data_IF_732379918295
#
_entry.id   IF_732379918295
#
_cell.length_a   1.000
_cell.length_b   1.000
_cell.length_c   1.000
_cell.angle_alpha   90.00
_cell.angle_beta   90.00
_cell.angle_gamma   90.00
#
_symmetry.space_group_name_H-M   'P 1'
#
loop_
_entity.id
_entity.type
_entity.pdbx_description
1 polymer ?
#
# COMPACT_ATOMS: atom_id res chain seq x y z
N UNK A 1 17.17 5.06 60.24
CA UNK A 1 18.12 4.06 59.80
C UNK A 1 18.47 4.05 58.04
N UNK A 2 19.71 4.52 58.06
CA UNK A 2 19.66 4.24 56.77
C UNK A 2 19.82 3.20 55.94
N UNK A 3 19.74 2.93 54.82
CA UNK A 3 19.50 1.41 54.04
C UNK A 3 20.68 1.54 53.54
N UNK A 4 21.14 0.16 53.37
CA UNK A 4 22.35 0.05 52.70
C UNK A 4 22.31 0.24 51.22
N UNK A 5 23.27 0.94 50.34
CA UNK A 5 22.90 1.40 49.17
C UNK A 5 22.73 -0.19 48.07
N UNK A 6 23.03 -1.54 48.37
CA UNK A 6 22.59 -2.72 48.05
C UNK A 6 20.79 -2.48 48.00
N UNK A 7 20.37 -2.61 49.02
CA UNK A 7 18.98 -2.45 49.43
C UNK A 7 18.11 -1.54 48.91
N UNK A 8 19.04 -0.21 48.38
CA UNK A 8 18.03 1.09 47.92
C UNK A 8 18.18 0.81 46.73
N UNK A 9 19.63 0.10 45.67
CA UNK A 9 19.26 -0.35 44.32
C UNK A 9 18.69 -1.43 43.79
N UNK A 10 18.51 -2.70 44.76
CA UNK A 10 17.64 -3.84 44.81
C UNK A 10 15.95 -3.34 45.10
N UNK A 11 15.75 -1.98 46.16
CA UNK A 11 14.90 -1.77 45.92
C UNK A 11 13.82 -1.32 44.44
N UNK A 12 14.66 -0.08 44.13
CA UNK A 12 14.73 0.81 43.13
C UNK A 12 14.40 -0.62 41.62
N UNK A 13 15.60 -1.32 41.71
CA UNK A 13 15.34 -3.10 40.42
C UNK A 13 13.44 -3.23 40.66
N UNK A 14 13.35 -3.74 42.08
CA UNK A 14 11.83 -4.44 42.13
C UNK A 14 10.81 -2.98 41.64
N UNK A 15 10.56 -1.54 42.01
CA UNK A 15 10.02 -1.00 41.55
C UNK A 15 9.99 -1.29 40.25
N UNK A 16 10.84 -0.69 39.19
CA UNK A 16 10.89 -0.71 38.01
C UNK A 16 10.62 -2.07 37.03
N UNK A 17 10.70 -3.36 37.72
CA UNK A 17 10.10 -4.54 37.34
C UNK A 17 8.49 -4.52 37.70
N UNK A 18 8.60 -3.87 38.87
CA UNK A 18 6.96 -3.81 39.04
C UNK A 18 5.90 -3.06 38.14
N UNK A 19 6.51 -2.06 37.66
CA UNK A 19 6.03 -0.61 36.97
C UNK A 19 6.22 -1.63 35.09
N UNK A 20 7.19 -2.22 34.82
CA UNK A 20 7.06 -2.73 33.90
C UNK A 20 5.99 -4.22 33.44
N UNK A 21 6.23 -4.42 34.42
CA UNK A 21 5.32 -5.63 35.00
C UNK A 21 3.51 -5.17 34.30
N UNK A 22 3.39 -3.51 35.48
CA UNK A 22 2.20 -3.11 35.85
C UNK A 22 1.68 -2.70 33.50
N UNK A 23 2.67 -2.54 33.01
CA UNK A 23 1.93 -1.95 31.77
C UNK A 23 1.99 -3.44 30.96
N UNK A 24 2.44 -4.01 31.55
CA UNK A 24 1.94 -6.12 30.10
C UNK A 24 0.36 -6.08 31.16
N UNK A 25 0.20 -5.71 32.21
CA UNK A 25 -0.76 -6.49 32.83
C UNK A 25 -1.94 -5.30 32.48
N UNK A 26 -1.72 -4.17 32.43
CA UNK A 26 -3.03 -4.00 31.56
C UNK A 26 -3.43 -3.82 30.09
N UNK A 27 -3.65 -5.68 30.00
CA UNK A 27 -4.68 -6.25 28.67
C UNK A 27 -5.73 -4.88 28.48
N UNK A 28 -5.74 -4.14 27.62
CA UNK A 28 -6.61 -3.64 27.01
C UNK A 28 -7.57 -4.67 26.83
N UNK A 29 -9.18 -4.74 27.21
CA UNK A 29 -9.96 -5.76 26.92
C UNK A 29 -10.10 -5.69 25.65
N UNK A 30 -9.87 -6.88 24.94
CA UNK A 30 -10.08 -7.09 23.55
C UNK A 30 -11.62 -6.42 23.72
N UNK A 31 -12.01 -5.12 23.19
CA UNK A 31 -13.41 -4.42 22.50
C UNK A 31 -13.59 -5.81 20.93
N UNK A 32 -13.43 -6.60 20.91
CA UNK A 32 -14.31 -7.53 20.44
C UNK A 32 -15.52 -7.26 20.79
N UNK A 33 -16.11 -6.63 20.16
CA UNK A 33 -17.87 -6.53 20.56
C UNK A 33 -17.95 -7.34 19.31
N UNK A 34 -18.40 -8.41 19.93
CA UNK A 34 -19.21 -9.51 19.02
C UNK A 34 -20.21 -8.88 18.14
N UNK A 35 -20.15 -7.78 16.97
CA UNK A 35 -21.00 -8.06 16.35
C UNK A 35 -21.22 -9.25 15.17
N UNK A 36 -21.47 -10.24 16.06
CA UNK A 36 -22.63 -10.95 15.63
C UNK A 36 -24.00 -10.22 15.37
N UNK A 37 -24.48 -9.68 14.33
CA UNK A 37 -25.95 -9.46 14.19
C UNK A 37 -25.67 -8.35 13.81
N UNK A 38 -25.51 -7.69 12.95
CA UNK A 38 -26.09 -7.05 11.96
C UNK A 38 -24.80 -6.39 10.56
N UNK A 39 -25.29 -7.55 9.63
CA UNK A 39 -24.61 -7.60 8.22
C UNK A 39 -25.46 -5.89 7.97
N UNK A 40 -24.86 -5.26 8.24
CA UNK A 40 -25.41 -3.34 7.36
C UNK A 40 -25.25 -4.17 5.85
N UNK A 41 -26.86 -4.24 5.40
CA UNK A 41 -27.11 -4.77 4.01
C UNK A 41 -26.19 -3.98 3.33
N UNK A 42 -24.74 -4.48 2.95
CA UNK A 42 -24.42 -3.53 1.73
C UNK A 42 -25.62 -3.17 0.75
N UNK A 43 -24.96 -2.32 -0.08
CA UNK A 43 -25.77 -2.25 -1.70
C UNK A 43 -24.80 -3.31 -2.75
N UNK A 44 -25.46 -4.23 -3.34
CA UNK A 44 -25.55 -5.30 -4.50
C UNK A 44 -24.98 -4.15 -5.40
N UNK A 45 -23.88 -4.14 -5.75
CA UNK A 45 -23.41 -3.85 -7.12
C UNK A 45 -23.47 -4.63 -8.38
N UNK A 46 -24.18 -3.95 -9.59
CA UNK A 46 -23.89 -4.84 -10.57
C UNK A 46 -23.62 -4.33 -11.48
N UNK A 47 -23.08 -3.06 -11.43
CA UNK A 47 -22.42 -1.95 -12.78
C UNK A 47 -21.42 -0.86 -11.89
N UNK A 48 -21.40 -0.29 -13.14
CA UNK A 48 -20.64 1.16 -12.57
C UNK A 48 -21.40 1.92 -11.78
N UNK A 49 -20.71 2.68 -10.24
CA UNK A 49 -21.29 3.18 -9.34
C UNK A 49 -20.59 4.32 -8.76
N UNK A 50 -21.62 5.20 -8.36
CA UNK A 50 -21.40 5.85 -7.31
C UNK A 50 -21.52 5.22 -5.91
N UNK A 51 -21.05 5.45 -5.34
CA UNK A 51 -21.26 4.44 -3.50
C UNK A 51 -21.16 5.06 -2.39
N UNK A 52 -22.07 5.45 -1.81
CA UNK A 52 -22.39 6.52 -0.46
C UNK A 52 -22.57 5.43 1.09
N UNK A 53 -23.13 4.20 0.42
CA UNK A 53 -22.92 2.86 1.69
C UNK A 53 -22.06 2.36 1.61
N UNK A 54 -21.52 0.84 2.49
CA UNK A 54 -20.94 -0.08 2.40
C UNK A 54 -21.73 -1.08 1.16
N UNK A 55 -20.76 -1.65 0.13
CA UNK A 55 -20.79 -2.16 -1.06
C UNK A 55 -20.16 -3.29 -1.05
N UNK A 56 -21.11 -4.28 -1.98
CA UNK A 56 -20.55 -5.75 -2.24
C UNK A 56 -20.61 -5.70 -3.86
N UNK A 57 -19.63 -6.22 -4.51
CA UNK A 57 -20.07 -6.74 -6.00
C UNK A 57 -20.72 -7.94 -5.78
N UNK A 58 -21.86 -8.20 -6.69
CA UNK A 58 -22.28 -9.81 -6.66
C UNK A 58 -22.39 -10.63 -7.72
N UNK A 59 -21.51 -9.68 -9.25
CA UNK A 59 -21.23 -10.38 -10.27
C UNK A 59 -20.15 -9.61 -10.76
N UNK A 60 -19.46 -10.14 -11.94
CA UNK A 60 -18.58 -9.36 -12.74
C UNK A 60 -19.21 -8.27 -13.13
N UNK A 61 -18.47 -6.97 -13.37
CA UNK A 61 -18.80 -5.89 -14.39
C UNK A 61 -18.27 -5.78 -15.27
N UNK A 62 -18.22 -5.50 -16.40
CA UNK A 62 -17.78 -5.63 -17.87
C UNK A 62 -18.51 -4.12 -18.63
N UNK A 63 -17.33 -2.89 -18.68
CA UNK A 63 -17.41 -2.04 -18.39
C UNK A 63 -16.59 -0.92 -19.89
N UNK A 64 -17.29 -0.48 -20.69
CA UNK A 64 -16.77 0.30 -21.82
C UNK A 64 -16.48 1.75 -21.71
N UNK A 65 -15.45 2.38 -20.84
CA UNK A 65 -15.52 3.69 -20.47
C UNK A 65 -15.05 4.63 -21.62
N UNK A 66 -15.71 5.88 -21.81
CA UNK A 66 -15.04 6.75 -23.15
C UNK A 66 -13.94 6.96 -22.73
N UNK A 67 -12.96 6.84 -23.56
CA UNK A 67 -11.44 8.36 -23.66
C UNK A 67 -11.60 9.21 -22.78
N UNK A 68 -12.44 9.68 -21.97
CA UNK A 68 -12.60 11.13 -21.32
C UNK A 68 -11.46 11.14 -20.30
N UNK A 69 -11.03 11.96 -19.95
CA UNK A 69 -10.48 12.37 -18.76
C UNK A 69 -11.43 12.65 -17.96
N UNK A 70 -10.72 11.67 -16.70
CA UNK A 70 -12.00 11.49 -15.49
C UNK A 70 -13.21 10.45 -15.58
N UNK A 71 -13.27 9.57 -16.65
CA UNK A 71 -13.96 8.31 -16.53
C UNK A 71 -13.29 7.36 -15.52
N UNK A 72 -14.41 7.28 -14.41
CA UNK A 72 -14.17 6.29 -13.72
C UNK A 72 -15.11 5.16 -13.43
N UNK A 73 -15.20 4.07 -12.82
CA UNK A 73 -16.13 3.07 -12.92
C UNK A 73 -16.83 3.23 -11.58
N UNK A 74 -16.56 2.47 -10.80
CA UNK A 74 -16.52 2.63 -8.80
C UNK A 74 -16.18 3.85 -8.36
N UNK A 75 -16.58 4.67 -8.23
CA UNK A 75 -16.35 5.95 -7.04
C UNK A 75 -16.93 6.47 -5.55
N UNK A 76 -16.39 6.61 -4.77
CA UNK A 76 -16.83 7.40 -3.66
C UNK A 76 -17.44 8.29 -2.62
N UNK A 77 -18.46 8.27 -2.52
CA UNK A 77 -19.03 9.85 -2.06
C UNK A 77 -19.26 10.05 -0.82
N UNK A 78 -18.66 9.10 0.42
CA UNK A 78 -18.63 9.47 1.66
C UNK A 78 -17.71 8.84 2.50
N UNK A 79 -17.16 9.11 3.23
CA UNK A 79 -16.09 8.70 4.74
C UNK A 79 -16.85 7.34 5.19
N UNK A 80 -16.10 6.41 5.41
CA UNK A 80 -15.99 5.04 6.43
C UNK A 80 -17.24 4.38 5.45
N UNK A 81 -16.50 4.03 3.95
CA UNK A 81 -17.38 2.70 3.12
C UNK A 81 -16.36 1.68 3.25
N UNK A 82 -16.86 0.80 3.03
CA UNK A 82 -16.24 -0.42 2.80
C UNK A 82 -17.41 -0.64 1.06
N UNK A 83 -16.12 -1.36 0.38
CA UNK A 83 -15.97 -1.63 -1.01
C UNK A 83 -15.71 -3.19 -1.03
N UNK A 84 -16.42 -4.64 -0.96
CA UNK A 84 -15.97 -5.53 -1.05
C UNK A 84 -16.30 -6.49 -2.32
N UNK A 85 -15.37 -6.62 -3.33
CA UNK A 85 -15.64 -7.26 -4.31
C UNK A 85 -15.87 -8.83 -4.53
N UNK A 86 -16.20 -9.33 -3.04
CA UNK A 86 -16.04 -11.05 -3.03
C UNK A 86 -15.29 -11.23 -4.38
N UNK A 87 -14.78 -11.60 -4.58
CA UNK A 87 -13.88 -11.86 -5.77
C UNK A 87 -14.40 -11.58 -7.02
N UNK A 88 -14.93 -10.88 -7.38
CA UNK A 88 -15.39 -10.55 -8.60
C UNK A 88 -14.98 -9.46 -9.43
N UNK A 89 -14.50 -9.49 -10.69
CA UNK A 89 -13.90 -8.36 -11.35
C UNK A 89 -14.48 -7.18 -11.95
N UNK A 90 -14.21 -6.07 -11.88
CA UNK A 90 -14.03 -5.41 -12.81
C UNK A 90 -13.57 -5.25 -14.18
N UNK A 91 -13.89 -5.20 -15.54
CA UNK A 91 -13.34 -5.34 -16.34
C UNK A 91 -13.52 -4.32 -17.98
N UNK A 92 -12.50 -3.34 -18.01
CA UNK A 92 -12.98 -2.20 -18.77
C UNK A 92 -12.61 -2.52 -20.30
N UNK A 93 -12.05 -1.19 -20.97
CA UNK A 93 -11.64 -1.23 -22.29
C UNK A 93 -10.22 -0.94 -22.57
N UNK A 94 -9.63 -0.45 -21.25
CA UNK A 94 -7.99 -0.06 -21.38
C UNK A 94 -8.15 1.68 -21.13
N UNK A 95 -9.50 1.88 -20.30
CA UNK A 95 -9.20 3.72 -21.18
C UNK A 95 -10.58 3.56 -19.05
N UNK A 96 -9.82 5.13 -18.64
CA UNK A 96 -10.35 5.36 -17.15
C UNK A 96 -10.07 4.44 -16.19
N UNK A 97 -10.40 5.02 -14.82
CA UNK A 97 -10.20 4.35 -13.74
C UNK A 97 -11.01 3.69 -13.03
N UNK A 98 -10.80 1.64 -12.87
CA UNK A 98 -11.23 0.81 -12.38
C UNK A 98 -12.38 1.73 -10.88
N UNK A 99 -11.71 2.03 -10.10
CA UNK A 99 -12.11 2.29 -8.42
C UNK A 99 -10.99 3.28 -8.62
N UNK A 100 -11.73 4.51 -8.30
CA UNK A 100 -11.32 5.88 -7.53
C UNK A 100 -12.11 6.61 -6.25
N UNK A 101 -10.86 6.13 -5.11
CA UNK A 101 -11.63 7.24 -3.61
C UNK A 101 -12.34 8.32 -4.03
N UNK A 102 -11.69 9.39 -4.81
CA UNK A 102 -11.38 10.43 -4.24
C UNK A 102 -11.19 11.22 -3.04
N UNK A 103 -11.28 12.32 -2.66
CA UNK A 103 -11.10 13.16 -1.48
C UNK A 103 -11.62 13.03 0.19
N UNK A 104 -11.75 11.88 0.62
CA UNK A 104 -12.27 11.15 1.44
C UNK A 104 -11.74 10.36 2.47
N UNK A 105 -12.30 9.93 3.46
CA UNK A 105 -11.44 9.49 4.37
C UNK A 105 -11.88 8.27 4.88
N UNK A 106 -11.12 7.39 5.59
CA UNK A 106 -11.73 5.79 6.05
C UNK A 106 -12.33 4.88 4.93
N UNK A 107 -11.54 4.67 3.75
CA UNK A 107 -12.39 3.74 2.70
C UNK A 107 -11.28 2.52 2.32
N UNK A 108 -12.11 1.66 2.62
CA UNK A 108 -11.54 0.32 2.01
C UNK A 108 -12.14 -0.51 1.09
N UNK A 109 -10.92 -0.54 0.38
CA UNK A 109 -11.21 -1.75 -0.85
C UNK A 109 -10.94 -2.89 -0.66
N UNK A 110 -11.65 -4.12 -0.57
CA UNK A 110 -10.93 -5.57 -0.65
C UNK A 110 -11.40 -6.45 -1.82
N UNK A 111 -10.71 -7.60 -2.19
CA UNK A 111 -11.15 -8.54 -3.09
C UNK A 111 -11.66 -8.44 -4.09
N UNK A 112 -10.70 -7.89 -5.05
CA UNK A 112 -11.44 -6.86 -5.89
C UNK A 112 -10.40 -7.40 -7.04
N UNK A 113 -11.19 -7.53 -8.38
CA UNK A 113 -9.87 -7.91 -9.70
C UNK A 113 -10.77 -6.62 -10.40
N UNK A 114 -9.21 -5.82 -10.80
CA UNK A 114 -9.68 -4.92 -11.44
C UNK A 114 -8.26 -4.72 -12.72
N UNK A 115 -8.90 -4.91 -14.12
CA UNK A 115 -8.47 -5.34 -15.22
C UNK A 115 -9.34 -4.32 -16.35
N UNK A 116 -7.91 -4.08 -17.00
CA UNK A 116 -8.01 -3.19 -18.74
C UNK A 116 -8.56 -1.84 -18.19
N UNK A 117 -8.44 -1.06 -17.54
CA UNK A 117 -8.63 0.30 -17.28
C UNK A 117 -6.95 1.19 -17.59
N UNK A 118 -6.94 2.54 -17.64
CA UNK A 118 -5.82 3.04 -17.65
C UNK A 118 -5.35 2.75 -16.23
N UNK A 119 -5.45 2.84 -15.42
CA UNK A 119 -5.44 2.67 -14.25
C UNK A 119 -6.62 1.90 -13.34
N UNK A 120 -6.34 0.61 -12.47
CA UNK A 120 -6.39 0.00 -11.79
C UNK A 120 -7.53 0.45 -10.65
N UNK A 121 -6.28 0.46 -9.52
CA UNK A 121 -7.30 1.08 -8.51
C UNK A 121 -6.56 2.85 -8.03
N UNK A 122 -6.85 3.50 -7.57
CA UNK A 122 -6.82 4.46 -7.25
C UNK A 122 -7.09 5.54 -6.07
N UNK A 123 -6.28 5.30 -5.38
CA UNK A 123 -6.46 5.78 -3.79
C UNK A 123 -6.19 7.09 -3.16
N UNK A 124 -7.01 8.02 -2.91
CA UNK A 124 -6.35 9.34 -2.80
C UNK A 124 -6.98 10.03 -1.44
N UNK A 125 -7.11 8.35 -0.20
CA UNK A 125 -7.64 9.06 0.92
C UNK A 125 -6.77 9.06 1.94
N UNK A 126 -6.79 9.75 3.14
CA UNK A 126 -6.66 9.16 4.21
C UNK A 126 -7.51 7.90 4.87
N UNK A 127 -6.38 7.28 6.53
CA UNK A 127 -6.58 6.20 7.02
C UNK A 127 -7.52 4.95 6.47
N UNK A 128 -7.02 5.00 5.29
CA UNK A 128 -7.71 3.69 4.25
C UNK A 128 -6.84 2.42 3.89
N UNK A 129 -7.80 1.63 3.80
CA UNK A 129 -7.13 0.71 3.16
C UNK A 129 -7.39 -0.42 1.85
N UNK A 130 -6.67 -0.49 1.07
CA UNK A 130 -6.25 -1.64 -0.15
C UNK A 130 -5.89 -2.73 0.31
N UNK A 131 -6.73 -3.62 0.24
CA UNK A 131 -6.20 -5.40 0.93
C UNK A 131 -6.93 -5.82 -0.17
N UNK A 132 -5.92 -7.18 -0.55
CA UNK A 132 -6.35 -8.45 -1.18
C UNK A 132 -6.59 -8.25 -2.59
N UNK A 133 -6.19 -7.15 -3.26
CA UNK A 133 -7.02 -7.01 -4.64
C UNK A 133 -5.94 -7.11 -5.51
N UNK A 134 -6.48 -7.37 -6.59
CA UNK A 134 -5.51 -7.98 -8.25
C UNK A 134 -6.19 -6.80 -8.80
N UNK A 135 -4.80 -5.88 -9.84
CA UNK A 135 -4.58 -4.96 -10.48
C UNK A 135 -4.02 -5.51 -11.87
N UNK A 136 -4.86 -5.66 -12.89
CA UNK A 136 -4.23 -6.82 -13.87
C UNK A 136 -4.34 -6.30 -15.35
N UNK A 137 -3.30 -5.67 -16.43
CA UNK A 137 -3.65 -5.51 -17.97
C UNK A 137 -3.80 -4.28 -17.65
N UNK A 138 -3.80 -3.09 -17.22
CA UNK A 138 -3.67 -1.72 -16.94
C UNK A 138 -3.13 -0.75 -18.12
N UNK A 139 -3.00 -0.10 -18.92
CA UNK A 139 -2.64 0.56 -19.85
C UNK A 139 -1.89 1.60 -19.16
N UNK A 140 -2.11 1.68 -17.86
CA UNK A 140 -0.74 2.69 -17.51
C UNK A 140 -0.65 1.94 -15.96
N UNK A 141 -1.17 2.38 -14.69
CA UNK A 141 -1.50 1.62 -13.04
C UNK A 141 -1.80 0.65 -12.83
N UNK A 142 -1.13 -0.01 -11.93
CA UNK A 142 -2.31 -0.99 -11.52
C UNK A 142 -2.82 -0.22 -10.14
N UNK A 143 -1.59 -0.02 -8.97
CA UNK A 143 -2.31 0.59 -8.22
C UNK A 143 -1.39 1.69 -7.99
N UNK A 144 -2.82 3.09 -7.28
CA UNK A 144 -1.68 4.48 -7.57
C UNK A 144 -2.22 4.50 -5.80
N UNK A 145 -1.38 5.14 -5.19
CA UNK A 145 -1.98 5.89 -3.94
C UNK A 145 -1.24 6.93 -3.55
N UNK A 146 -2.38 8.00 -3.30
CA UNK A 146 -1.93 9.44 -3.69
C UNK A 146 -2.35 9.64 -4.78
N UNK A 147 -2.12 11.03 -5.31
CA UNK A 147 -2.17 11.55 -6.62
C UNK A 147 -1.95 13.12 -6.70
N UNK A 148 -1.04 13.71 -7.74
CA UNK A 148 -0.75 15.35 -7.81
C UNK A 148 -0.70 15.92 -6.52
N UNK A 149 -1.05 16.72 -6.32
CA UNK A 149 -1.55 17.64 -4.60
C UNK A 149 -1.62 16.81 -3.29
N UNK A 150 -2.79 15.97 -3.55
CA UNK A 150 -3.36 15.52 -2.84
C UNK A 150 -2.28 14.21 -2.06
N UNK A 151 -1.56 14.55 -1.09
CA UNK A 151 -1.37 13.70 0.15
C UNK A 151 -2.10 12.53 0.32
N UNK A 152 -1.43 11.28 0.87
CA UNK A 152 -2.15 10.64 1.43
C UNK A 152 -1.34 10.42 2.55
N UNK A 153 -2.54 9.90 3.97
CA UNK A 153 -1.94 10.08 5.51
C UNK A 153 -2.27 8.80 5.76
N UNK A 154 -1.42 7.53 6.57
CA UNK A 154 -1.78 6.18 7.18
C UNK A 154 -2.30 5.20 6.24
N UNK A 155 -2.10 5.07 5.08
CA UNK A 155 -2.55 4.26 4.13
C UNK A 155 -2.36 2.58 4.40
N UNK A 156 -3.09 1.82 4.39
CA UNK A 156 -2.79 0.40 4.97
C UNK A 156 -2.95 -0.04 3.67
N UNK A 157 -1.84 -0.16 2.83
CA UNK A 157 -1.82 -1.45 1.31
C UNK A 157 -1.48 -2.55 1.71
N UNK A 158 -2.00 -3.60 1.47
CA UNK A 158 -2.03 -5.34 1.76
C UNK A 158 -2.26 -6.08 0.85
N UNK A 159 -1.32 -7.38 0.96
CA UNK A 159 -1.13 -7.93 0.22
C UNK A 159 -2.11 -7.90 -1.31
N UNK A 160 -1.51 -7.36 -1.75
CA UNK A 160 -2.36 -6.65 -3.41
C UNK A 160 -1.70 -7.38 -4.53
N UNK A 161 -1.88 -7.88 -5.23
CA UNK A 161 -1.42 -8.50 -6.78
C UNK A 161 -1.49 -7.60 -8.43
N UNK A 162 -0.41 -6.50 -8.30
CA UNK A 162 0.03 -5.84 -9.62
C UNK A 162 0.47 -7.06 -10.65
N UNK A 163 0.28 -7.11 -11.57
CA UNK A 163 0.61 -7.81 -12.99
C UNK A 163 0.24 -7.73 -14.35
N UNK A 164 1.32 -7.50 -14.39
CA UNK A 164 0.75 -7.50 -16.52
C UNK A 164 0.21 -6.06 -16.88
N UNK A 165 0.95 -4.94 -15.75
CA UNK A 165 0.39 -3.28 -16.08
C UNK A 165 1.78 -2.45 -16.74
N UNK A 166 0.94 -1.80 -17.72
CA UNK A 166 2.28 -1.18 -18.73
C UNK A 166 3.15 -0.23 -18.22
N UNK A 167 2.95 0.12 -17.32
CA UNK A 167 3.54 1.29 -16.73
C UNK A 167 4.19 1.33 -14.93
N UNK A 168 3.12 1.42 -13.87
CA UNK A 168 3.45 0.90 -12.60
C UNK A 168 3.03 0.17 -12.10
N UNK A 169 3.40 -0.97 -11.44
CA UNK A 169 2.48 -1.98 -10.61
C UNK A 169 1.92 -1.67 -9.45
N UNK A 170 2.80 -0.63 -8.90
CA UNK A 170 2.39 0.06 -7.34
C UNK A 170 2.98 1.70 -7.52
N UNK A 171 2.18 2.77 -7.34
CA UNK A 171 2.78 4.33 -7.42
C UNK A 171 2.13 4.90 -6.38
N UNK A 172 3.25 5.24 -5.42
CA UNK A 172 3.27 5.63 -4.21
C UNK A 172 3.38 6.86 -4.54
N UNK A 173 2.72 8.42 -4.28
CA UNK A 173 2.83 9.55 -4.06
C UNK A 173 2.50 10.45 -3.61
N UNK A 174 3.42 10.93 -2.67
CA UNK A 174 2.79 12.12 -1.83
C UNK A 174 2.13 11.14 -0.72
N UNK A 175 2.76 10.19 -0.22
CA UNK A 175 1.99 9.29 0.59
C UNK A 175 2.95 9.34 1.92
N UNK A 176 2.35 9.30 3.51
CA UNK A 176 3.28 9.28 4.71
C UNK A 176 2.75 8.51 5.72
N UNK A 177 3.49 8.31 6.42
CA UNK A 177 3.08 7.19 7.71
C UNK A 177 2.40 6.01 7.53
N UNK A 178 2.28 6.15 5.35
CA UNK A 178 1.82 4.24 5.71
C UNK A 178 2.41 2.87 5.42
N UNK A 179 1.72 2.28 5.62
CA UNK A 179 2.21 0.64 5.84
C UNK A 179 1.72 -0.37 4.27
N UNK A 180 2.61 -0.28 3.71
CA UNK A 180 2.89 -0.89 2.06
C UNK A 180 3.49 -2.73 2.48
N UNK A 181 2.47 -3.90 2.39
CA UNK A 181 3.36 -4.93 3.03
C UNK A 181 2.60 -6.19 2.10
N UNK A 182 3.24 -7.05 2.31
CA UNK A 182 2.96 -8.31 1.48
C UNK A 182 2.58 -8.35 0.13
N UNK A 183 2.86 -6.91 -0.58
CA UNK A 183 2.56 -6.90 -1.62
C UNK A 183 3.22 -7.62 -3.03
N UNK A 184 2.66 -7.96 -3.92
CA UNK A 184 3.34 -8.37 -5.35
C UNK A 184 3.08 -8.24 -6.48
N UNK A 185 4.35 -7.76 -7.36
CA UNK A 185 4.71 -6.96 -8.25
C UNK A 185 5.28 -7.91 -9.56
N UNK A 186 4.53 -8.18 -10.45
CA UNK A 186 5.30 -9.13 -11.29
C UNK A 186 4.98 -9.02 -13.13
N UNK A 187 5.74 -9.38 -13.92
CA UNK A 187 5.55 -9.08 -15.30
C UNK A 187 5.26 -7.30 -15.71
N UNK A 188 6.03 -6.32 -15.23
CA UNK A 188 5.37 -5.53 -15.84
C UNK A 188 6.42 -4.98 -17.20
N UNK A 189 6.30 -5.00 -18.48
CA UNK A 189 6.79 -4.87 -19.58
C UNK A 189 8.10 -3.59 -19.61
N UNK A 190 6.93 -2.38 -18.90
CA UNK A 190 7.94 -0.59 -18.47
C UNK A 190 7.91 -0.30 -17.37
N UNK A 191 7.22 -1.15 -16.03
CA UNK A 191 6.86 -0.87 -14.94
C UNK A 191 8.39 -1.06 -13.77
N UNK A 192 8.09 0.02 -12.41
CA UNK A 192 9.00 -0.21 -11.98
C UNK A 192 7.90 0.01 -10.35
N UNK A 193 7.94 -0.50 -8.96
CA UNK A 193 7.61 0.07 -8.54
C UNK A 193 8.01 1.29 -7.50
N UNK A 194 7.54 2.23 -7.85
CA UNK A 194 7.28 3.88 -7.42
C UNK A 194 6.95 4.47 -6.67
N UNK A 195 8.18 5.15 -5.62
CA UNK A 195 8.01 5.74 -4.27
C UNK A 195 7.94 6.96 -4.70
N UNK A 196 7.31 8.24 -4.38
CA UNK A 196 7.94 9.30 -5.21
C UNK A 196 7.47 10.62 -4.23
N UNK A 197 8.13 11.54 -3.50
CA UNK A 197 7.82 12.51 -2.70
C UNK A 197 7.36 12.08 -1.45
N UNK A 198 7.27 10.99 -0.96
CA UNK A 198 6.80 9.97 0.17
C UNK A 198 7.63 9.31 1.72
N UNK A 199 6.70 9.99 2.47
CA UNK A 199 8.13 9.82 3.89
C UNK A 199 7.19 9.11 4.98
N UNK A 200 8.27 8.42 5.98
CA UNK A 200 8.16 7.75 7.04
C UNK A 200 7.15 6.59 6.91
N UNK A 201 7.01 5.86 5.34
CA UNK A 201 6.43 5.29 5.34
C UNK A 201 7.25 3.48 5.55
N UNK A 202 6.65 2.49 5.66
CA UNK A 202 7.14 1.18 6.38
C UNK A 202 6.92 0.53 5.32
N UNK A 203 7.35 -0.35 4.34
CA UNK A 203 7.83 -0.79 3.00
C UNK A 203 8.32 -2.40 3.08
N UNK A 204 7.40 -3.24 3.94
CA UNK A 204 7.57 -4.93 4.23
C UNK A 204 7.08 -5.77 3.56
N UNK A 205 8.17 -6.52 3.57
CA UNK A 205 7.68 -8.07 2.74
C UNK A 205 7.22 -8.05 1.41
N UNK A 206 7.52 -7.18 0.82
CA UNK A 206 6.80 -6.90 -0.92
C UNK A 206 7.85 -7.60 -1.30
N UNK A 207 7.22 -8.23 -2.83
CA UNK A 207 7.99 -9.32 -3.40
C UNK A 207 7.74 -8.70 -5.46
N UNK A 208 9.03 -8.30 -5.76
CA UNK A 208 8.73 -7.66 -7.10
C UNK A 208 10.24 -8.63 -7.90
N UNK A 209 9.34 -8.66 -9.13
CA UNK A 209 10.19 -9.69 -9.73
C UNK A 209 9.61 -9.80 -11.40
N UNK A 210 10.56 -10.23 -12.20
CA UNK A 210 10.32 -10.09 -13.82
C UNK A 210 9.58 -8.87 -14.33
N UNK A 211 10.21 -7.61 -13.66
CA UNK A 211 9.58 -6.47 -13.95
C UNK A 211 10.67 -5.68 -14.66
N UNK A 212 10.28 -4.67 -15.67
CA UNK A 212 11.37 -3.52 -16.47
C UNK A 212 11.76 -2.79 -15.37
N UNK A 213 11.36 -3.20 -13.86
CA UNK A 213 12.56 -2.58 -12.45
C UNK A 213 12.00 -2.93 -11.32
N UNK A 214 13.16 -3.30 -10.37
CA UNK A 214 12.31 -3.29 -9.30
C UNK A 214 11.93 -2.07 -8.27
N UNK A 215 12.04 -1.77 -6.92
CA UNK A 215 11.71 -0.29 -6.06
C UNK A 215 12.31 0.66 -6.50
N UNK A 216 11.95 2.44 -6.58
CA UNK A 216 12.54 3.26 -6.90
C UNK A 216 12.16 4.50 -5.55
N UNK A 217 12.53 4.82 -5.37
CA UNK A 217 12.24 6.46 -4.02
C UNK A 217 13.13 7.54 -4.87
N UNK A 218 12.22 8.06 -5.27
CA UNK A 218 12.67 9.46 -6.15
C UNK A 218 11.92 10.47 -5.22
N UNK A 219 12.10 12.07 -6.10
CA UNK A 219 11.75 13.26 -5.84
C UNK A 219 11.80 13.49 -3.69
N UNK A 220 12.12 13.69 -3.23
CA UNK A 220 12.47 13.68 -2.02
C UNK A 220 12.22 12.66 -1.07
N UNK A 221 11.79 11.65 -1.49
CA UNK A 221 11.02 10.42 -0.79
C UNK A 221 12.00 10.30 0.82
N UNK A 222 11.80 10.69 1.65
CA UNK A 222 12.73 10.02 2.84
C UNK A 222 11.90 9.30 4.21
N UNK A 223 13.02 8.92 5.20
CA UNK A 223 12.55 8.65 6.64
C UNK A 223 11.76 7.16 6.17
N UNK A 224 11.78 6.54 4.94
CA UNK A 224 11.03 5.29 4.32
C UNK A 224 11.77 4.10 5.36
N UNK A 225 11.21 3.00 5.48
CA UNK A 225 11.98 1.83 6.12
C UNK A 225 11.29 0.65 5.28
N UNK A 226 12.69 0.00 4.28
CA UNK A 226 12.20 -0.62 3.47
C UNK A 226 12.88 -2.01 4.50
N UNK A 227 12.02 -2.78 4.82
CA UNK A 227 12.27 -3.91 5.55
C UNK A 227 11.64 -5.85 4.91
N UNK A 228 12.60 -6.45 4.61
CA UNK A 228 12.80 -8.01 4.31
C UNK A 228 11.73 -8.00 2.38
N UNK A 229 12.12 -6.81 2.19
CA UNK A 229 11.54 -6.62 0.37
C UNK A 229 12.85 -7.73 -0.18
N UNK A 230 11.48 -8.75 -1.16
CA UNK A 230 12.75 -9.11 -2.02
C UNK A 230 12.43 -8.80 -3.78
N UNK A 231 13.36 -8.84 -4.50
CA UNK A 231 13.29 -7.85 -6.08
C UNK A 231 14.44 -8.98 -6.59
N UNK A 232 13.68 -9.76 -7.59
CA UNK A 232 14.54 -10.39 -8.17
C UNK A 232 14.36 -10.81 -9.72
N UNK A 233 15.22 -11.32 -10.85
CA UNK A 233 14.96 -11.38 -12.19
C UNK A 233 14.25 -9.64 -13.10
N UNK A 234 14.56 -8.67 -12.18
CA UNK A 234 13.93 -7.28 -13.33
C UNK A 234 15.16 -6.98 -13.99
N UNK A 235 14.27 -6.28 -15.60
CA UNK A 235 15.33 -5.68 -16.30
C UNK A 235 15.77 -3.90 -16.28
N UNK A 236 16.52 -3.76 -16.81
CA UNK A 236 17.30 -2.07 -16.63
C UNK A 236 16.33 -1.58 -16.88
N UNK A 237 15.56 -0.45 -15.95
CA UNK A 237 15.30 0.66 -16.25
C UNK A 237 16.17 2.06 -16.51
N UNK A 238 16.07 2.65 -17.90
CA UNK A 238 16.84 3.51 -18.40
C UNK A 238 18.17 3.69 -17.92
N UNK A 239 19.09 2.71 -18.08
CA UNK A 239 20.23 2.42 -18.06
C UNK A 239 20.82 2.66 -16.52
N UNK A 240 20.02 2.72 -15.84
CA UNK A 240 20.83 2.86 -14.19
C UNK A 240 20.01 1.60 -13.23
N UNK A 241 21.01 1.48 -12.49
CA UNK A 241 20.72 0.09 -11.51
C UNK A 241 19.63 0.28 -10.68
N UNK A 242 19.37 -0.86 -9.94
CA UNK A 242 17.77 -0.88 -9.85
C UNK A 242 17.75 -0.70 -8.33
N UNK A 243 17.08 0.08 -7.14
CA UNK A 243 16.66 0.74 -6.01
C UNK A 243 17.31 2.04 -6.21
N UNK A 244 16.41 2.73 -6.97
CA UNK A 244 16.77 4.25 -7.53
C UNK A 244 16.31 4.99 -6.14
N UNK A 245 17.03 5.17 -5.46
CA UNK A 245 16.77 6.17 -4.28
C UNK A 245 17.87 7.20 -4.82
N UNK A 246 16.52 8.38 -6.08
CA UNK A 246 17.58 9.67 -6.08
C UNK A 246 16.72 10.54 -5.91
N UNK A 247 17.06 11.82 -5.58
CA UNK A 247 17.29 13.01 -4.75
C UNK A 247 16.47 12.60 -3.36
N UNK A 248 16.84 11.49 -2.49
CA UNK A 248 15.92 10.84 -1.40
C UNK A 248 16.94 10.69 -0.35
N UNK A 249 16.32 10.42 0.60
CA UNK A 249 17.39 10.99 1.88
C UNK A 249 16.77 9.97 2.95
N UNK A 250 17.81 9.60 3.92
CA UNK A 250 17.25 9.02 5.44
C UNK A 250 16.57 7.79 5.13
N UNK A 251 16.89 7.22 4.00
CA UNK A 251 15.55 5.82 4.07
C UNK A 251 16.33 4.39 4.54
N UNK A 252 16.21 3.39 5.60
CA UNK A 252 16.45 2.48 5.79
C UNK A 252 15.83 0.88 4.84
N UNK A 253 17.57 0.13 4.65
CA UNK A 253 16.88 -0.97 3.80
C UNK A 253 17.47 -1.68 4.55
N UNK A 254 16.72 -2.87 5.07
CA UNK A 254 17.33 -3.91 6.05
C UNK A 254 16.59 -5.00 5.55
N UNK A 255 16.95 -6.45 5.68
CA UNK A 255 17.38 -7.83 5.39
C UNK A 255 16.00 -7.48 3.68
N UNK A 256 16.56 -6.97 3.30
CA UNK A 256 15.88 -7.27 1.59
C UNK A 256 16.76 -7.58 0.76
N UNK A 257 16.38 -8.81 -0.09
CA UNK A 257 17.04 -9.43 -1.08
C UNK A 257 16.53 -9.29 -2.46
N UNK A 258 18.06 -9.24 -3.22
CA UNK A 258 18.46 -8.56 -4.39
C UNK A 258 18.85 -9.89 -4.93
N UNK A 259 18.24 -10.27 -6.17
CA UNK A 259 19.08 -11.53 -6.44
C UNK A 259 18.54 -11.44 -8.55
N UNK A 260 19.69 -11.97 -9.02
CA UNK A 260 19.08 -11.91 -10.80
C UNK A 260 18.63 -10.79 -11.66
N UNK A 261 18.81 -9.67 -11.02
CA UNK A 261 18.19 -8.52 -11.56
C UNK A 261 19.43 -8.24 -12.45
N UNK A 262 19.28 -7.60 -13.81
CA UNK A 262 20.48 -7.79 -14.84
C UNK A 262 21.70 -6.78 -14.20
N UNK A 263 21.94 -5.94 -13.03
CA UNK A 263 22.41 -4.56 -11.85
C UNK A 263 22.58 -4.81 -10.81
N UNK A 264 23.77 -4.44 -9.92
CA UNK A 264 23.43 -3.78 -8.50
C UNK A 264 23.09 -3.36 -8.25
N UNK A 265 22.07 -3.47 -7.12
CA UNK A 265 22.03 -1.88 -5.91
C UNK A 265 22.60 -0.20 -5.74
N UNK A 266 22.29 0.14 -6.50
CA UNK A 266 22.94 1.67 -6.20
C UNK A 266 22.42 2.59 -4.97
N UNK A 267 22.84 2.68 -3.82
CA UNK A 267 22.99 3.49 -3.23
C UNK A 267 23.53 4.96 -2.89
N UNK A 268 22.62 6.06 -3.12
CA UNK A 268 23.25 7.40 -2.99
C UNK A 268 23.62 7.67 -1.08
N UNK A 269 24.18 8.84 -1.40
CA UNK A 269 24.89 9.25 0.44
C UNK A 269 23.52 9.45 1.25
N UNK A 270 23.13 8.95 2.49
CA UNK A 270 22.49 9.57 3.53
C UNK A 270 21.50 8.39 3.86
N UNK A 271 21.75 6.92 3.37
CA UNK A 271 21.40 5.87 3.45
C UNK A 271 21.67 4.72 4.26
N UNK A 272 21.17 4.26 5.00
CA UNK A 272 21.41 3.38 6.05
C UNK A 272 21.13 1.93 5.81
N UNK A 273 22.34 0.54 5.19
CA UNK A 273 22.25 -0.82 5.81
C UNK A 273 22.46 -1.32 6.83
N UNK A 274 21.17 -1.83 7.75
CA UNK A 274 21.31 -2.53 8.79
C UNK A 274 20.58 -3.74 8.48
#
# INVERSE_FOLDING_TARGET
MKLNKKAEVTLAIFLVAAAVAFVFALSIPDQSNSITGMAVAGANISGCANISIDSELTQDIYVNLSDAIGSWCISFQTNDIILDCQGHSLNGNGSGIGIISGNLDNITIKNCQVNNFTSGIQMRTNNSFVINNTASFNTEDGFIIGYGYYGVINAFVENNTAINNSRHPFYIINASYSQIKNNRAYNHSNGVYNIQSSHYNQILNNLAYDNYGGFTLSYSSHDNHLFNNTVHNNQVFNGNSYEFITDSYNNVLNQSYYTGNSTVVNLRVGQSFT
#
